data_IF_737813602803
#
_entry.id   IF_737813602803
#
_cell.length_a   1.000
_cell.length_b   1.000
_cell.length_c   1.000
_cell.angle_alpha   90.00
_cell.angle_beta   90.00
_cell.angle_gamma   90.00
#
_symmetry.space_group_name_H-M   'P 1'
#
loop_
_entity.id
_entity.type
_entity.pdbx_description
1 polymer ?
#
# COMPACT_ATOMS: atom_id res chain seq x y z
N UNK A 1 -16.18 -25.40 30.76
CA UNK A 1 -14.77 -24.50 31.29
C UNK A 1 -14.14 -24.10 29.71
N UNK A 2 -14.68 -22.73 29.22
CA UNK A 2 -14.36 -22.14 27.96
C UNK A 2 -13.45 -22.28 27.41
N UNK A 3 -12.54 -23.09 26.17
CA UNK A 3 -12.01 -23.30 25.06
C UNK A 3 -12.02 -21.92 24.38
N UNK A 4 -12.71 -21.07 24.28
CA UNK A 4 -13.01 -20.13 23.32
C UNK A 4 -12.50 -18.55 23.53
N UNK A 5 -11.47 -18.52 24.59
CA UNK A 5 -10.59 -17.93 25.30
C UNK A 5 -8.97 -17.38 24.14
N UNK A 6 -8.84 -18.24 23.81
CA UNK A 6 -7.55 -18.40 23.48
C UNK A 6 -6.88 -17.36 22.05
N UNK A 7 -6.62 -16.17 22.43
CA UNK A 7 -5.79 -15.76 20.60
C UNK A 7 -5.19 -16.24 19.84
N UNK A 8 -5.21 -16.17 19.20
CA UNK A 8 -4.33 -16.54 17.79
C UNK A 8 -4.02 -15.69 16.39
N UNK A 9 -2.54 -16.12 16.46
CA UNK A 9 -2.07 -14.83 15.65
C UNK A 9 -2.36 -15.56 14.37
N UNK A 10 -3.00 -14.49 13.31
CA UNK A 10 -3.53 -15.07 12.31
C UNK A 10 -2.72 -14.07 11.23
N UNK A 11 -1.91 -13.14 11.13
CA UNK A 11 -1.25 -11.94 10.46
C UNK A 11 -0.17 -11.74 11.36
N UNK A 12 0.79 -11.07 10.69
CA UNK A 12 1.97 -10.27 11.68
C UNK A 12 2.16 -8.89 10.59
N UNK A 13 2.17 -7.15 10.48
CA UNK A 13 2.16 -6.42 9.60
C UNK A 13 3.22 -5.54 10.08
N UNK A 14 4.28 -5.00 9.11
CA UNK A 14 5.38 -3.53 9.61
C UNK A 14 4.39 -2.34 10.28
N UNK A 15 3.16 -2.28 9.59
CA UNK A 15 2.35 -0.73 9.69
C UNK A 15 1.08 -1.12 10.44
N UNK A 16 0.90 -0.78 10.77
CA UNK A 16 -1.16 -0.66 12.05
C UNK A 16 -2.28 -0.48 10.39
N UNK A 17 -1.63 0.57 9.96
CA UNK A 17 -2.79 0.99 9.12
C UNK A 17 -2.97 -0.76 8.07
N UNK A 18 -2.11 -1.41 7.55
CA UNK A 18 -2.08 -2.71 7.35
C UNK A 18 -2.63 -4.06 8.27
N UNK A 19 -2.21 -3.45 9.73
CA UNK A 19 -3.35 -4.59 10.49
C UNK A 19 -4.54 -4.43 10.59
N UNK A 20 -5.31 -2.85 10.76
CA UNK A 20 -6.63 -2.44 10.82
C UNK A 20 -7.25 -2.92 9.87
N UNK A 21 -6.54 -2.68 8.68
CA UNK A 21 -7.26 -3.38 7.04
C UNK A 21 -7.57 -4.68 7.50
N UNK A 22 -6.50 -5.49 7.50
CA UNK A 22 -6.72 -7.01 7.99
C UNK A 22 -8.05 -7.09 9.20
N UNK A 23 -8.12 -6.52 10.18
CA UNK A 23 -8.77 -6.22 10.99
C UNK A 23 -10.22 -6.34 10.50
N UNK A 24 -10.28 -4.77 9.96
CA UNK A 24 -11.47 -4.57 9.27
C UNK A 24 -12.18 -5.29 8.27
N UNK A 25 -11.74 -6.12 7.54
CA UNK A 25 -11.93 -7.15 6.82
C UNK A 25 -12.51 -8.67 7.42
N UNK A 26 -11.50 -8.63 8.37
CA UNK A 26 -12.53 -10.10 9.28
C UNK A 26 -13.60 -9.77 10.22
N UNK A 27 -13.33 -8.49 10.82
CA UNK A 27 -15.10 -8.38 11.17
C UNK A 27 -15.94 -7.99 10.05
N UNK A 28 -15.91 -7.92 9.01
CA UNK A 28 -16.84 -7.71 8.30
C UNK A 28 -17.58 -8.95 7.41
N UNK A 29 -16.56 -10.36 7.66
CA UNK A 29 -16.86 -11.25 7.44
C UNK A 29 -17.71 -12.23 8.77
N UNK A 30 -17.65 -11.21 9.85
CA UNK A 30 -18.15 -11.33 11.26
C UNK A 30 -17.17 -12.53 11.93
N UNK A 31 -16.15 -12.43 11.66
CA UNK A 31 -14.76 -13.04 12.76
C UNK A 31 -14.46 -11.74 14.05
N UNK A 32 -14.38 -12.18 14.83
CA UNK A 32 -13.24 -11.32 16.23
C UNK A 32 -12.00 -11.27 15.86
N UNK A 33 -11.72 -10.44 15.72
CA UNK A 33 -10.25 -9.63 15.52
C UNK A 33 -9.55 -8.52 16.22
N UNK A 34 -8.70 -9.09 16.75
CA UNK A 34 -8.15 -7.98 17.48
C UNK A 34 -6.62 -7.45 17.25
N UNK A 35 -5.93 -6.35 17.29
CA UNK A 35 -4.83 -6.09 17.06
C UNK A 35 -3.96 -5.83 18.53
N UNK A 36 -2.43 -6.89 18.26
CA UNK A 36 -1.78 -6.81 19.38
C UNK A 36 -0.61 -5.69 19.05
N UNK A 37 0.33 -5.20 19.78
CA UNK A 37 1.48 -4.08 19.86
C UNK A 37 2.00 -3.54 19.23
N UNK A 38 0.25 -2.61 18.94
CA UNK A 38 0.17 -1.41 18.17
C UNK A 38 0.96 -0.50 18.51
N UNK A 39 0.87 -0.23 20.20
CA UNK A 39 0.70 1.36 20.76
C UNK A 39 2.49 1.10 21.10
N UNK A 40 3.03 -0.27 21.38
CA UNK A 40 4.06 -0.42 21.61
C UNK A 40 5.07 0.20 20.12
N UNK A 41 4.90 -0.26 19.30
CA UNK A 41 5.73 -0.33 18.03
C UNK A 41 5.27 1.42 17.48
N UNK A 42 4.46 2.14 17.93
CA UNK A 42 4.33 3.69 18.06
C UNK A 42 5.29 4.35 18.58
N UNK A 43 4.98 3.75 19.76
CA UNK A 43 6.00 4.27 21.16
C UNK A 43 7.84 4.23 21.35
N UNK A 44 7.72 3.27 20.62
CA UNK A 44 9.05 2.73 19.75
C UNK A 44 9.66 1.70 18.71
N UNK A 45 9.74 2.14 17.52
CA UNK A 45 10.02 1.48 16.37
C UNK A 45 10.90 0.71 16.24
N UNK A 46 11.97 0.48 17.24
CA UNK A 46 12.59 -0.57 17.32
C UNK A 46 12.58 -2.13 17.68
N UNK A 47 11.24 -1.74 18.77
CA UNK A 47 10.37 -3.21 19.12
C UNK A 47 9.77 -3.50 17.87
N UNK A 48 9.37 -2.60 16.74
CA UNK A 48 9.03 -3.30 15.67
C UNK A 48 9.26 -4.78 15.22
N UNK A 49 10.56 -4.92 15.14
CA UNK A 49 11.71 -5.96 14.63
C UNK A 49 11.85 -7.12 15.59
N UNK A 50 11.50 -6.78 17.08
CA UNK A 50 11.89 -7.62 18.12
C UNK A 50 10.39 -8.41 17.95
N UNK A 51 9.40 -7.57 18.03
CA UNK A 51 8.11 -8.27 18.37
C UNK A 51 7.11 -8.90 17.10
N UNK A 52 7.90 -9.04 16.28
CA UNK A 52 7.54 -9.67 14.75
C UNK A 52 6.45 -8.57 13.99
N UNK A 53 6.45 -7.11 14.71
CA UNK A 53 5.16 -6.47 13.72
C UNK A 53 3.71 -6.16 14.60
N UNK A 54 2.84 -5.42 13.98
CA UNK A 54 2.11 -5.35 14.44
C UNK A 54 1.32 -6.34 14.31
N UNK A 55 0.26 -7.13 14.90
CA UNK A 55 -0.25 -8.57 15.26
C UNK A 55 -1.88 -8.46 14.98
N UNK A 56 -2.62 -9.19 14.06
CA UNK A 56 -3.63 -9.65 13.90
C UNK A 56 -4.41 -10.77 14.90
N UNK A 57 -4.90 -11.27 15.69
CA UNK A 57 -5.21 -12.18 16.42
C UNK A 57 -6.88 -12.44 16.39
N UNK A 58 -7.18 -13.88 16.30
CA UNK A 58 -8.72 -14.21 16.57
C UNK A 58 -8.56 -15.13 17.46
N UNK A 59 -9.92 -15.50 17.63
CA UNK A 59 -10.26 -16.79 18.30
C UNK A 59 -9.69 -17.95 18.04
N UNK A 60 -9.28 -19.26 18.68
CA UNK A 60 -8.92 -20.33 18.30
C UNK A 60 -9.69 -21.14 17.18
N UNK A 61 -11.10 -20.98 17.55
CA UNK A 61 -12.68 -21.70 16.70
C UNK A 61 -12.38 -20.92 15.60
N UNK A 62 -11.72 -19.65 15.20
CA UNK A 62 -12.00 -19.10 13.60
C UNK A 62 -10.77 -18.67 13.27
N UNK A 63 -9.41 -19.67 13.47
CA UNK A 63 -8.29 -19.38 12.75
C UNK A 63 -8.30 -19.84 11.57
N UNK A 64 -8.99 -20.52 11.02
CA UNK A 64 -8.92 -21.54 9.31
C UNK A 64 -9.36 -20.54 8.94
N UNK A 65 -10.63 -20.02 9.51
CA UNK A 65 -11.53 -19.23 8.16
C UNK A 65 -10.84 -17.99 7.94
N UNK A 66 -9.95 -17.36 9.28
CA UNK A 66 -9.09 -15.98 9.47
C UNK A 66 -8.04 -16.26 8.45
N UNK A 67 -7.28 -17.27 8.26
CA UNK A 67 -6.25 -17.65 7.76
C UNK A 67 -6.09 -17.74 6.08
N UNK A 68 -7.65 -17.93 5.80
CA UNK A 68 -8.14 -18.10 4.17
C UNK A 68 -8.27 -16.70 3.83
N UNK A 69 -9.27 -15.56 4.94
CA UNK A 69 -9.14 -14.23 4.20
C UNK A 69 -8.13 -13.36 4.20
N UNK A 70 -7.02 -13.71 5.34
CA UNK A 70 -5.58 -13.32 5.23
C UNK A 70 -5.15 -13.19 4.29
N UNK A 71 -4.85 -14.89 3.63
CA UNK A 71 -4.15 -14.80 2.83
C UNK A 71 -5.17 -14.06 1.31
N UNK A 72 -6.03 -14.15 0.80
CA UNK A 72 -6.79 -13.75 0.05
C UNK A 72 -6.64 -12.01 -0.15
N UNK A 73 -6.69 -11.49 1.21
CA UNK A 73 -6.54 -9.80 1.04
C UNK A 73 -4.53 -9.78 0.75
N UNK A 74 -3.96 -10.85 1.22
CA UNK A 74 -2.54 -11.04 0.36
C UNK A 74 -2.08 -10.66 -0.70
N UNK A 75 -3.27 -11.60 -1.71
CA UNK A 75 -2.59 -12.10 -2.69
C UNK A 75 -3.52 -10.77 -3.70
N UNK A 76 -3.88 -9.81 -3.04
CA UNK A 76 -4.52 -8.81 -3.96
C UNK A 76 -6.23 -9.56 -4.12
N UNK A 77 -6.67 -10.30 -4.02
CA UNK A 77 -7.90 -10.92 -4.65
C UNK A 77 -9.21 -9.74 -3.98
N UNK A 78 -8.93 -8.87 -3.49
CA UNK A 78 -9.82 -7.64 -3.33
C UNK A 78 -9.33 -6.49 -3.82
N UNK A 79 -8.16 -6.31 -4.71
CA UNK A 79 -7.57 -4.62 -5.31
C UNK A 79 -8.88 -4.98 -6.67
N UNK A 80 -9.20 -3.41 -6.42
CA UNK A 80 -10.11 -2.83 -7.01
C UNK A 80 -9.40 -2.36 -8.50
N UNK A 81 -9.55 -2.71 -9.88
CA UNK A 81 -9.32 -2.19 -10.89
C UNK A 81 -8.97 -0.86 -10.99
N UNK A 82 -7.80 -0.55 -11.02
CA UNK A 82 -7.53 0.85 -11.16
C UNK A 82 -8.58 1.39 -12.41
N UNK A 83 -10.14 2.14 -11.71
CA UNK A 83 -10.64 2.81 -12.46
C UNK A 83 -9.40 4.31 -13.18
N UNK A 84 -9.10 4.79 -12.60
CA UNK A 84 -8.04 5.82 -12.91
C UNK A 84 -7.03 5.88 -13.83
N UNK A 85 -7.37 4.94 -15.08
CA UNK A 85 -6.05 4.98 -16.60
C UNK A 85 -6.30 5.78 -16.52
N UNK A 86 -4.78 6.42 -16.67
CA UNK A 86 -4.49 7.82 -17.23
C UNK A 86 -4.43 7.56 -19.15
N UNK A 87 -5.42 7.89 -19.66
CA UNK A 87 -5.38 8.44 -21.17
C UNK A 87 -4.47 9.76 -21.79
N UNK A 88 -3.68 9.16 -22.63
CA UNK A 88 -3.11 10.45 -23.31
C UNK A 88 -3.75 11.28 -23.76
N UNK A 89 -3.51 12.61 -23.84
CA UNK A 89 -4.68 13.83 -24.21
C UNK A 89 -4.50 14.23 -25.59
N UNK A 90 -3.61 13.21 -26.19
CA UNK A 90 -3.10 13.45 -27.83
C UNK A 90 -3.79 12.26 -28.43
N UNK A 91 -3.76 11.11 -28.31
CA UNK A 91 -3.68 10.04 -28.71
C UNK A 91 -5.22 8.94 -27.66
N UNK A 92 -5.31 9.15 -26.89
CA UNK A 92 -6.45 8.69 -26.03
C UNK A 92 -5.87 6.58 -25.43
N UNK A 93 -5.21 6.67 -25.52
CA UNK A 93 -4.31 5.22 -25.46
C UNK A 93 -4.22 5.44 -23.90
N UNK A 94 -4.16 3.80 -23.50
CA UNK A 94 -4.41 3.52 -21.90
C UNK A 94 -2.89 3.14 -21.64
N UNK A 95 -1.55 3.15 -22.73
CA UNK A 95 -0.56 2.88 -22.57
C UNK A 95 0.41 3.78 -22.59
N UNK A 96 0.29 4.27 -21.31
CA UNK A 96 1.35 5.06 -20.60
C UNK A 96 1.87 4.91 -19.46
N UNK A 97 3.45 5.02 -20.00
CA UNK A 97 4.66 4.53 -18.81
C UNK A 97 4.59 5.87 -18.20
N UNK A 98 5.10 5.94 -16.70
CA UNK A 98 5.79 6.60 -15.41
C UNK A 98 7.26 6.42 -15.56
N UNK A 99 7.98 7.80 -16.17
CA UNK A 99 9.15 7.91 -16.34
C UNK A 99 9.79 8.62 -15.05
N UNK A 100 9.47 7.77 -13.73
CA UNK A 100 10.32 8.46 -12.43
C UNK A 100 11.90 8.53 -12.57
N UNK A 101 12.19 9.32 -12.68
CA UNK A 101 13.88 9.20 -12.52
C UNK A 101 14.28 8.84 -11.30
N UNK A 102 14.97 7.37 -11.36
CA UNK A 102 15.48 6.70 -10.11
C UNK A 102 15.94 7.64 -8.92
N UNK A 103 15.33 7.78 -7.95
CA UNK A 103 15.57 8.46 -6.81
C UNK A 103 17.19 8.20 -6.70
N UNK A 104 17.62 6.95 -6.74
CA UNK A 104 19.63 6.62 -6.62
C UNK A 104 20.17 7.66 -7.53
N UNK A 105 19.48 7.80 -8.66
CA UNK A 105 20.48 8.54 -9.70
C UNK A 105 20.97 9.89 -8.96
N UNK A 106 19.61 10.78 -8.05
CA UNK A 106 19.54 11.86 -7.80
C UNK A 106 20.43 11.85 -5.93
N UNK A 107 20.68 10.81 -5.39
CA UNK A 107 21.67 10.07 -4.35
C UNK A 107 22.76 9.94 -5.00
N UNK A 108 23.03 9.37 -6.10
CA UNK A 108 24.61 9.27 -6.76
C UNK A 108 24.98 10.40 -6.80
N UNK A 109 24.41 11.49 -7.40
CA UNK A 109 24.78 12.91 -7.89
C UNK A 109 25.20 13.88 -6.54
N UNK A 110 24.07 13.72 -5.55
CA UNK A 110 24.32 14.55 -4.12
C UNK A 110 25.53 14.24 -3.14
N UNK A 111 26.04 12.45 -3.52
CA UNK A 111 27.13 12.28 -2.61
C UNK A 111 28.43 12.81 -3.84
N UNK A 112 28.28 12.57 -5.27
CA UNK A 112 29.68 12.33 -5.52
C UNK A 112 29.54 14.15 -5.85
N UNK A 113 28.49 14.80 -5.97
CA UNK A 113 29.03 16.20 -6.54
C UNK A 113 28.66 17.01 -5.39
N UNK A 114 27.66 16.89 -4.70
CA UNK A 114 27.24 17.79 -3.39
C UNK A 114 26.48 18.73 -3.74
N UNK A 115 25.61 18.24 -5.15
CA UNK A 115 24.67 19.93 -6.10
C UNK A 115 23.31 19.51 -5.18
N UNK A 116 22.79 19.79 -4.64
CA UNK A 116 21.26 19.57 -4.59
C UNK A 116 20.47 19.59 -5.70
N UNK A 117 20.49 18.41 -6.02
CA UNK A 117 19.99 18.38 -7.33
C UNK A 117 17.95 18.43 -7.02
N UNK A 118 17.24 19.04 -7.54
CA UNK A 118 15.77 19.67 -7.35
C UNK A 118 15.28 18.09 -7.73
N UNK A 119 14.49 17.75 -7.22
CA UNK A 119 13.62 16.20 -7.25
C UNK A 119 12.58 16.64 -8.75
N UNK A 120 13.14 15.69 -9.91
CA UNK A 120 12.33 16.36 -10.93
C UNK A 120 11.46 15.60 -10.71
N UNK A 121 10.24 15.88 -10.85
CA UNK A 121 8.60 15.35 -11.20
C UNK A 121 8.82 14.57 -12.15
N UNK A 122 7.61 13.60 -12.19
CA UNK A 122 7.41 12.17 -12.75
C UNK A 122 7.07 12.91 -13.91
N UNK A 123 7.56 12.16 -15.17
CA UNK A 123 7.16 12.60 -16.87
C UNK A 123 6.55 11.30 -17.18
N UNK A 124 5.37 11.62 -17.63
CA UNK A 124 4.03 10.62 -18.47
C UNK A 124 4.77 10.41 -19.66
N UNK A 125 4.69 9.24 -20.68
CA UNK A 125 5.07 8.96 -21.54
C UNK A 125 3.98 7.86 -22.08
N UNK A 126 3.81 8.26 -23.23
CA UNK A 126 3.09 7.57 -24.26
C UNK A 126 3.73 6.51 -24.60
N UNK A 127 2.99 5.24 -24.71
CA UNK A 127 4.31 4.10 -25.50
C UNK A 127 3.13 3.91 -27.01
N UNK A 128 2.52 4.72 -27.73
CA UNK A 128 1.48 4.58 -28.81
C UNK A 128 1.64 5.72 -29.97
N UNK A 129 2.05 6.97 -28.74
CA UNK A 129 2.77 8.30 -29.82
C UNK A 129 3.25 8.79 -29.23
N UNK A 130 4.36 8.36 -28.80
CA UNK A 130 5.27 9.19 -27.97
C UNK A 130 5.12 10.61 -27.00
N UNK A 131 3.77 10.74 -27.01
CA UNK A 131 3.58 12.35 -26.37
C UNK A 131 4.61 12.36 -24.84
N UNK A 132 4.55 13.22 -24.40
CA UNK A 132 5.48 13.48 -22.87
C UNK A 132 4.90 14.57 -22.43
N UNK A 133 4.22 14.33 -21.05
CA UNK A 133 3.34 15.29 -19.95
C UNK A 133 3.99 15.03 -18.90
N UNK A 134 3.80 16.09 -18.36
CA UNK A 134 3.81 15.98 -16.86
C UNK A 134 2.46 15.65 -16.11
N UNK A 135 2.80 15.09 -15.23
CA UNK A 135 1.71 14.26 -14.37
C UNK A 135 0.57 15.38 -13.55
N UNK A 136 1.40 16.41 -13.62
CA UNK A 136 0.57 17.70 -12.74
C UNK A 136 -0.27 18.11 -13.75
N UNK A 137 -0.53 18.37 -14.91
CA UNK A 137 -0.94 18.13 -16.32
C UNK A 137 -2.24 17.51 -16.29
N UNK A 138 -2.44 16.65 -15.87
CA UNK A 138 -3.13 15.20 -15.70
C UNK A 138 -4.35 15.57 -14.31
N UNK A 139 -4.17 16.20 -13.27
CA UNK A 139 -4.69 16.35 -12.35
C UNK A 139 -5.15 17.66 -12.80
N UNK A 140 -5.13 18.84 -13.48
CA UNK A 140 -5.49 19.86 -13.71
C UNK A 140 -6.94 19.91 -14.61
N UNK A 141 -7.02 18.90 -15.51
CA UNK A 141 -7.86 18.66 -16.28
C UNK A 141 -8.92 18.04 -15.82
N UNK A 142 -8.88 17.31 -14.61
CA UNK A 142 -10.01 17.16 -13.61
C UNK A 142 -11.27 17.92 -12.55
N UNK A 143 -10.43 19.06 -12.39
CA UNK A 143 -11.19 20.27 -11.69
C UNK A 143 -12.31 20.82 -12.44
N UNK A 144 -11.95 21.05 -14.08
CA UNK A 144 -13.07 22.09 -15.09
C UNK A 144 -14.24 21.26 -15.55
N UNK A 145 -13.95 20.09 -15.09
CA UNK A 145 -15.11 19.22 -15.64
C UNK A 145 -16.48 19.05 -15.03
N UNK A 146 -16.61 19.73 -13.29
CA UNK A 146 -17.71 19.85 -12.45
C UNK A 146 -17.86 21.15 -12.66
#
# INVERSE_FOLDING_TARGET
MNKNKQLVTVGSYTDAIQAHLARGKLEAEGIFATVAHEHHIWADWMLSNALGGVKVQVHADQVEQAKQIVANLASGQYAIEDEYKIHCPKCNSVQVEEQRTRWKIAFLGLFIFHIPLPYRRGKLKCLDCDHHWLFTDSANQKETEE
#
